data_IF_412702685070
#
_entry.id   IF_412702685070
#
_cell.length_a   1.000
_cell.length_b   1.000
_cell.length_c   1.000
_cell.angle_alpha   90.00
_cell.angle_beta   90.00
_cell.angle_gamma   90.00
#
_symmetry.space_group_name_H-M   'P 1'
#
loop_
_entity.id
_entity.type
_entity.pdbx_description
1 polymer ?
#
# COMPACT_ATOMS: atom_id res chain seq x y z
N UNK A 1 -1.79 6.20 6.46
CA UNK A 1 -0.43 6.46 5.85
C UNK A 1 0.38 7.47 7.09
N UNK A 2 -0.06 8.02 7.41
CA UNK A 2 0.29 8.83 8.71
C UNK A 2 1.69 7.89 9.83
N UNK A 3 0.61 7.34 10.19
CA UNK A 3 1.04 6.10 11.56
C UNK A 3 2.24 5.59 11.02
N UNK A 4 1.66 4.65 9.68
CA UNK A 4 2.61 3.67 9.00
C UNK A 4 4.24 4.71 8.85
N UNK A 5 4.49 6.37 8.14
CA UNK A 5 5.27 6.99 7.90
C UNK A 5 6.33 6.98 9.80
N UNK A 6 5.38 7.42 10.54
CA UNK A 6 6.03 7.93 11.93
C UNK A 6 6.29 6.31 12.44
N UNK A 7 5.53 5.07 12.16
CA UNK A 7 6.13 3.67 12.64
C UNK A 7 7.54 3.41 11.67
N UNK A 8 7.87 3.72 10.18
CA UNK A 8 9.01 3.46 9.83
C UNK A 8 10.17 4.07 10.03
N UNK A 9 10.01 5.75 10.74
CA UNK A 9 10.94 6.72 10.66
C UNK A 9 11.22 6.41 12.25
N UNK A 10 10.54 6.16 13.55
CA UNK A 10 10.82 5.87 14.58
C UNK A 10 12.16 5.00 14.47
N UNK A 11 12.48 3.90 13.51
CA UNK A 11 13.26 2.83 13.60
C UNK A 11 14.50 3.49 12.31
N UNK A 12 14.48 4.63 12.14
CA UNK A 12 14.92 5.20 10.90
C UNK A 12 15.11 4.46 9.36
N UNK A 13 13.98 4.18 9.09
CA UNK A 13 13.29 3.83 7.83
C UNK A 13 13.57 4.83 7.04
N UNK A 14 13.42 5.01 6.02
CA UNK A 14 13.37 5.58 4.81
C UNK A 14 11.81 5.75 4.58
N UNK A 15 11.14 6.63 4.19
CA UNK A 15 9.56 7.06 4.05
C UNK A 15 9.74 7.87 2.84
N UNK A 16 9.04 7.12 1.60
CA UNK A 16 8.98 8.29 0.62
C UNK A 16 7.60 8.82 0.31
N UNK A 17 7.20 9.96 0.50
CA UNK A 17 5.53 10.57 0.11
C UNK A 17 4.67 10.48 -1.64
N UNK A 18 4.82 9.90 -2.21
CA UNK A 18 4.21 9.83 -3.00
C UNK A 18 2.92 10.84 -3.62
N UNK A 19 2.67 12.10 -3.92
CA UNK A 19 1.32 12.91 -3.51
C UNK A 19 0.75 13.45 -4.81
N UNK A 20 -1.01 13.21 -4.31
CA UNK A 20 -1.23 13.19 -5.95
C UNK A 20 -1.77 15.02 -6.49
N UNK A 21 -0.96 15.74 -5.55
CA UNK A 21 -1.03 16.82 -6.05
C UNK A 21 -0.13 18.11 -6.19
N UNK A 22 -0.27 19.17 -6.50
CA UNK A 22 0.86 19.98 -7.00
C UNK A 22 2.18 20.17 -6.03
N UNK A 23 2.08 20.25 -5.08
CA UNK A 23 3.22 20.31 -4.08
C UNK A 23 2.47 21.54 -2.91
N UNK A 24 1.99 22.87 -3.27
CA UNK A 24 1.48 23.92 -2.73
C UNK A 24 0.77 23.81 -1.33
N UNK A 25 0.39 22.44 -0.65
CA UNK A 25 0.56 21.79 0.67
C UNK A 25 1.72 21.34 1.23
N UNK A 26 2.16 22.11 2.17
CA UNK A 26 3.78 21.26 2.89
C UNK A 26 3.19 19.78 2.75
N UNK A 27 2.23 19.14 2.97
CA UNK A 27 1.97 18.13 3.13
C UNK A 27 2.87 17.14 4.59
N UNK A 28 2.64 15.99 4.89
CA UNK A 28 2.78 15.13 5.94
C UNK A 28 4.34 15.16 6.26
N UNK A 29 5.04 16.03 7.37
CA UNK A 29 6.17 15.93 8.23
C UNK A 29 6.60 14.96 8.26
N UNK A 30 6.41 13.72 7.99
CA UNK A 30 6.58 12.64 8.68
C UNK A 30 7.59 11.89 7.46
N UNK A 31 7.83 12.14 6.68
CA UNK A 31 8.50 11.71 4.86
C UNK A 31 9.97 12.43 4.69
N UNK A 32 10.67 11.56 4.14
CA UNK A 32 12.14 11.85 4.35
C UNK A 32 12.23 12.17 2.61
N UNK A 33 11.42 11.96 1.76
CA UNK A 33 11.10 12.74 0.16
C UNK A 33 9.75 12.81 0.14
N UNK A 34 9.56 13.72 -0.76
CA UNK A 34 7.94 14.07 -1.50
C UNK A 34 8.50 13.51 -3.09
N UNK A 35 7.30 12.79 -4.07
CA UNK A 35 7.42 13.01 -5.16
C UNK A 35 6.03 13.73 -5.63
N UNK A 36 6.14 14.77 -6.05
CA UNK A 36 4.99 15.79 -6.46
C UNK A 36 4.83 15.03 -7.85
N UNK A 37 3.31 14.58 -7.84
CA UNK A 37 2.94 13.98 -9.07
C UNK A 37 1.93 15.02 -9.87
N UNK A 38 1.19 15.67 -9.20
CA UNK A 38 -0.24 16.34 -9.55
C UNK A 38 -0.86 15.74 -10.77
N UNK A 39 -0.88 14.21 -10.29
CA UNK A 39 -1.70 13.03 -10.87
C UNK A 39 -3.36 12.78 -10.49
N UNK A 40 -3.39 13.16 -9.00
CA UNK A 40 -5.05 13.00 -8.53
C UNK A 40 -4.35 11.60 -8.47
N UNK A 41 -5.45 10.60 -8.44
CA UNK A 41 -5.35 9.14 -7.67
C UNK A 41 -4.55 8.41 -9.42
N UNK A 42 -4.28 8.63 -9.78
CA UNK A 42 -3.30 8.23 -11.41
C UNK A 42 -2.06 7.60 -10.93
N UNK A 43 -1.41 8.69 -9.99
CA UNK A 43 -0.04 8.30 -9.31
C UNK A 43 -0.74 6.93 -8.01
N UNK A 44 -1.50 5.94 -7.76
CA UNK A 44 -1.38 5.18 -7.27
C UNK A 44 -0.89 4.02 -8.07
N UNK A 45 -0.54 4.16 -9.78
CA UNK A 45 0.02 3.56 -10.49
C UNK A 45 1.70 3.63 -9.56
N UNK A 46 2.22 4.47 -9.81
CA UNK A 46 3.33 4.47 -9.16
C UNK A 46 3.69 4.22 -8.12
N UNK A 47 2.62 4.51 -7.11
CA UNK A 47 2.71 3.62 -5.69
C UNK A 47 3.15 1.58 -6.44
N UNK A 48 2.43 1.48 -6.90
CA UNK A 48 2.10 0.31 -7.14
C UNK A 48 3.15 -0.36 -8.13
N UNK A 49 3.67 -0.01 -8.71
CA UNK A 49 4.63 -0.49 -9.73
C UNK A 49 6.40 0.08 -9.16
N UNK A 50 6.25 0.84 -8.45
CA UNK A 50 7.92 1.05 -7.70
C UNK A 50 7.70 -0.16 -6.13
N UNK A 51 6.93 -0.44 -5.53
CA UNK A 51 6.58 -1.35 -5.01
C UNK A 51 7.45 -2.76 -4.62
N UNK A 52 7.80 -3.32 -3.66
CA UNK A 52 8.36 -4.59 -3.98
C UNK A 52 7.01 -5.76 -3.00
N UNK A 53 6.36 -5.29 -2.68
CA UNK A 53 4.84 -5.85 -2.11
C UNK A 53 4.04 -4.81 -1.84
N UNK A 54 2.99 -4.96 -1.28
CA UNK A 54 1.83 -4.01 -1.10
C UNK A 54 1.05 -4.54 0.07
N UNK A 55 1.13 -4.07 0.81
CA UNK A 55 -0.10 -4.08 2.40
C UNK A 55 -0.91 -2.64 1.98
N UNK A 56 -1.71 -3.65 1.83
CA UNK A 56 -3.32 -2.64 1.67
C UNK A 56 -3.90 -2.49 3.32
N UNK A 57 -4.41 -1.28 4.26
CA UNK A 57 -4.46 -1.57 5.41
C UNK A 57 -6.18 -0.32 5.77
N UNK A 58 -6.62 -1.14 5.96
CA UNK A 58 -8.13 -0.81 6.40
C UNK A 58 -9.17 -0.80 5.24
N UNK A 59 -10.13 0.17 4.44
CA UNK A 59 -10.76 -0.17 3.63
C UNK A 59 -11.55 1.04 2.97
N UNK A 60 -10.77 1.84 2.16
CA UNK A 60 -10.78 2.80 1.62
C UNK A 60 -11.02 2.39 0.37
N UNK A 61 -11.64 3.19 -0.50
CA UNK A 61 -11.56 3.55 -2.32
C UNK A 61 -10.42 3.69 -2.59
N UNK A 62 -10.25 4.89 -2.22
CA UNK A 62 -8.69 4.62 -3.23
C UNK A 62 -7.33 3.29 -2.70
N UNK A 63 -7.61 2.74 -1.70
CA UNK A 63 -7.05 1.75 -1.13
C UNK A 63 -7.31 0.48 -2.24
N UNK A 64 -8.76 0.53 -2.37
CA UNK A 64 -9.45 -0.90 -3.21
C UNK A 64 -8.54 -1.05 -4.61
N UNK A 65 -8.50 0.56 -5.13
CA UNK A 65 -7.65 0.67 -6.32
C UNK A 65 -6.43 0.47 -6.56
N UNK A 66 -5.82 0.54 -5.47
CA UNK A 66 -4.33 0.04 -5.22
C UNK A 66 -4.29 -1.42 -5.16
N UNK A 67 -4.80 -1.70 -4.51
CA UNK A 67 -5.59 -3.50 -4.53
C UNK A 67 -5.24 -3.49 -5.84
N UNK A 68 -6.66 -3.40 -6.95
CA UNK A 68 -6.94 -3.75 -7.89
C UNK A 68 -5.39 -3.19 -9.26
N UNK A 69 -4.82 -2.94 -8.94
CA UNK A 69 -3.55 -2.06 -9.69
C UNK A 69 -2.29 -2.61 -9.65
N UNK A 70 -2.41 -3.33 -8.10
CA UNK A 70 -1.47 -4.43 -7.96
C UNK A 70 -1.57 -5.95 -8.42
N UNK A 71 -3.09 -6.22 -7.64
CA UNK A 71 -3.13 -7.62 -8.85
C UNK A 71 -3.06 -7.82 -10.04
N UNK A 72 -3.63 -6.66 -10.70
CA UNK A 72 -3.30 -6.54 -12.08
C UNK A 72 -1.75 -6.30 -12.59
N UNK A 73 -0.86 -5.89 -11.95
CA UNK A 73 0.96 -5.93 -11.94
C UNK A 73 1.25 -7.37 -11.71
N UNK A 74 0.80 -8.36 -10.81
CA UNK A 74 0.71 -9.97 -10.80
C UNK A 74 2.06 -10.46 -10.49
N UNK A 75 2.64 -9.40 -10.20
CA UNK A 75 4.56 -9.79 -9.78
C UNK A 75 4.93 -9.23 -8.74
N UNK A 76 3.97 -8.96 -7.39
CA UNK A 76 4.15 -8.51 -6.11
C UNK A 76 3.12 -9.38 -5.23
N UNK A 77 3.52 -9.62 -4.25
CA UNK A 77 2.71 -9.95 -3.07
C UNK A 77 1.28 -9.05 -2.64
N UNK A 78 0.47 -9.08 -2.32
CA UNK A 78 -0.29 -8.13 -1.77
C UNK A 78 -1.37 -8.58 -0.59
N UNK A 79 -1.54 -8.26 0.18
CA UNK A 79 -1.84 -8.38 1.86
C UNK A 79 -2.95 -7.35 2.06
N UNK A 80 -3.93 -7.83 2.53
CA UNK A 80 -5.25 -6.99 3.43
C UNK A 80 -4.85 -7.17 4.52
N UNK A 81 -4.80 -5.71 5.28
CA UNK A 81 -4.67 -5.97 6.97
C UNK A 81 -6.09 -4.89 7.38
N UNK A 82 -6.79 -5.59 8.36
CA UNK A 82 -8.44 -5.20 9.19
C UNK A 82 -9.00 -3.97 8.13
N UNK A 83 -9.17 -5.03 6.59
CA UNK A 83 -9.81 -4.24 5.50
C UNK A 83 -10.88 -5.28 4.60
N UNK A 84 -10.86 -5.03 3.38
CA UNK A 84 -11.14 -5.35 2.24
C UNK A 84 -11.38 -7.11 2.17
N UNK A 85 -12.48 -7.55 2.15
CA UNK A 85 -12.27 -8.79 1.32
C UNK A 85 -13.25 -8.53 -0.19
N UNK A 86 -12.12 -8.99 -1.03
CA UNK A 86 -12.85 -9.17 -2.40
C UNK A 86 -13.29 -10.53 -2.96
N UNK A 87 -14.99 -10.40 -2.51
CA UNK A 87 -15.36 -12.04 -3.28
C UNK A 87 -15.90 -11.58 -4.78
N UNK A 88 -16.06 -12.58 -5.57
CA UNK A 88 -16.10 -12.85 -6.98
C UNK A 88 -18.02 -12.89 -6.50
N UNK A 89 -18.68 -13.54 -7.96
CA UNK A 89 -19.91 -13.15 -8.17
C UNK A 89 -20.47 -14.19 -7.58
N UNK A 90 -19.90 -15.51 -6.68
CA UNK A 90 -20.46 -16.59 -6.08
C UNK A 90 -20.65 -16.13 -4.62
N UNK A 91 -19.80 -15.39 -4.07
CA UNK A 91 -19.43 -14.70 -2.55
C UNK A 91 -18.45 -15.37 -2.19
N UNK A 92 -17.05 -16.42 -2.86
CA UNK A 92 -15.95 -17.02 -3.05
C UNK A 92 -15.11 -15.54 -3.18
N UNK A 93 -14.01 -15.51 -1.89
CA UNK A 93 -12.60 -14.99 -2.09
C UNK A 93 -12.06 -14.68 -3.50
N UNK A 94 -11.49 -13.65 -4.56
CA UNK A 94 -11.07 -12.96 -5.40
C UNK A 94 -9.92 -13.89 -5.02
N UNK A 95 -9.03 -14.61 -6.07
CA UNK A 95 -7.70 -15.30 -5.53
C UNK A 95 -6.70 -13.92 -5.78
N UNK A 96 -5.36 -13.82 -5.04
CA UNK A 96 -4.31 -13.57 -5.12
C UNK A 96 -4.16 -12.24 -3.93
N UNK A 97 -5.14 -11.17 -3.47
CA UNK A 97 -4.73 -10.85 -1.78
C UNK A 97 -4.90 -11.66 -0.71
N UNK A 98 -4.33 -11.76 -0.22
CA UNK A 98 -4.04 -12.16 1.54
C UNK A 98 -4.34 -11.66 2.64
N UNK A 99 -5.97 -11.90 3.02
CA UNK A 99 -6.16 -11.76 4.17
C UNK A 99 -5.17 -11.98 5.39
N UNK A 100 -5.37 -10.88 6.24
CA UNK A 100 -4.73 -11.15 7.42
C UNK A 100 -5.07 -10.23 8.57
N UNK A 101 -4.44 -10.77 9.89
CA UNK A 101 -5.35 -10.51 10.55
C UNK A 101 -4.33 -9.22 11.72
N UNK A 102 -3.01 -9.23 11.29
CA UNK A 102 -2.52 -8.60 12.89
C UNK A 102 -1.10 -7.73 11.73
N UNK A 103 -0.40 -6.69 12.12
CA UNK A 103 0.57 -5.99 11.44
C UNK A 103 1.80 -7.49 11.23
N UNK A 104 2.09 -8.22 12.35
CA UNK A 104 3.57 -9.38 11.88
C UNK A 104 2.91 -9.96 10.99
N UNK A 105 1.54 -10.31 11.22
CA UNK A 105 0.92 -11.36 10.29
C UNK A 105 1.45 -11.23 8.54
N UNK A 106 1.09 -9.73 8.23
CA UNK A 106 1.21 -8.48 7.16
C UNK A 106 2.52 -9.09 6.69
N UNK A 107 3.71 -8.20 7.36
CA UNK A 107 5.11 -8.10 7.37
C UNK A 107 5.70 -9.58 6.98
N UNK A 108 5.28 -10.88 7.59
CA UNK A 108 5.44 -11.51 7.34
C UNK A 108 5.24 -12.35 5.87
N UNK A 109 4.38 -11.85 5.65
CA UNK A 109 3.66 -12.91 4.21
C UNK A 109 4.17 -11.46 3.00
N UNK A 110 5.21 -10.61 3.02
CA UNK A 110 5.58 -9.73 2.05
C UNK A 110 7.26 -10.26 2.27
N UNK A 111 7.57 -10.50 3.23
CA UNK A 111 9.04 -10.42 3.11
C UNK A 111 9.24 -12.14 2.36
N UNK A 112 10.63 -12.19 1.84
CA UNK A 112 11.19 -13.38 1.16
C UNK A 112 11.10 -14.35 2.70
N UNK A 113 11.29 -15.53 2.50
CA UNK A 113 11.92 -16.81 2.90
C UNK A 113 13.14 -16.44 3.22
N UNK A 114 13.50 -16.26 4.75
CA UNK A 114 14.89 -15.68 5.12
C UNK A 114 15.96 -16.56 4.76
N UNK A 115 17.41 -16.26 5.12
CA UNK A 115 18.49 -17.21 3.75
C UNK A 115 18.28 -18.22 5.00
#
# INVERSE_FOLDING_TARGET
MAAAAAGARSRNGLVIGVRPDDGADPGPADVSASVVTNMGQARNAILVWSADAVIAVGGSWGTLSEVALAMWRGTVPVVLLGGWRVLGPTGEPVPGPRPVHTPEQAVQAVLPPGP
#
